data_IF_876941048692
#
_entry.id   IF_876941048692
#
_cell.length_a   1.000
_cell.length_b   1.000
_cell.length_c   1.000
_cell.angle_alpha   90.00
_cell.angle_beta   90.00
_cell.angle_gamma   90.00
#
_symmetry.space_group_name_H-M   'P 1'
#
loop_
_entity.id
_entity.type
_entity.pdbx_description
1 polymer ?
#
# COMPACT_ATOMS: atom_id res chain seq x y z
N UNK A 1 9.13 -20.46 -0.68
CA UNK A 1 9.33 -19.74 -0.04
C UNK A 1 8.24 -18.87 -0.15
N UNK A 2 7.84 -18.05 0.81
CA UNK A 2 6.38 -16.97 0.39
C UNK A 2 6.61 -15.45 0.51
N UNK A 3 6.26 -15.13 -0.33
CA UNK A 3 6.65 -13.29 -0.44
C UNK A 3 5.97 -12.70 0.83
N UNK A 4 6.42 -11.74 1.05
CA UNK A 4 6.09 -11.06 2.30
C UNK A 4 5.55 -9.88 1.47
N UNK A 5 4.35 -9.06 1.62
CA UNK A 5 3.86 -8.25 1.02
C UNK A 5 3.85 -6.83 1.90
N UNK A 6 4.01 -5.54 1.87
CA UNK A 6 3.77 -4.33 2.65
C UNK A 6 3.51 -3.25 1.60
N UNK A 7 2.76 -2.10 2.78
CA UNK A 7 2.16 -1.39 2.47
C UNK A 7 2.99 -0.22 3.06
N UNK A 8 2.60 0.98 2.86
CA UNK A 8 3.35 2.51 3.63
C UNK A 8 2.51 2.94 3.19
N UNK A 9 2.21 3.82 3.51
CA UNK A 9 1.11 5.13 3.65
C UNK A 9 1.51 6.12 4.11
N UNK A 10 2.24 7.19 3.27
CA UNK A 10 2.52 8.56 4.20
C UNK A 10 1.64 9.61 3.90
N UNK A 11 1.74 11.05 4.32
CA UNK A 11 1.12 11.97 3.89
C UNK A 11 1.11 12.99 5.20
N UNK A 12 0.27 13.97 5.07
CA UNK A 12 0.56 14.89 6.52
C UNK A 12 -0.18 14.71 7.11
N UNK A 13 0.56 14.49 8.36
CA UNK A 13 0.90 13.96 9.83
C UNK A 13 -0.06 12.21 9.97
N UNK A 14 0.84 11.85 8.58
CA UNK A 14 -0.19 10.50 8.60
C UNK A 14 1.30 9.56 7.87
N UNK A 15 1.58 8.21 8.77
CA UNK A 15 2.66 7.70 8.25
C UNK A 15 2.12 6.01 8.88
N UNK A 16 1.85 5.39 8.11
CA UNK A 16 1.66 3.61 8.54
C UNK A 16 2.38 2.66 7.49
N UNK A 17 2.81 1.50 8.50
CA UNK A 17 3.31 0.83 7.14
C UNK A 17 2.51 -0.79 7.91
N UNK A 18 1.84 -1.25 6.87
CA UNK A 18 1.34 -2.61 7.06
C UNK A 18 1.66 -3.71 6.13
N UNK A 19 1.96 -4.83 7.31
CA UNK A 19 2.64 -5.84 6.48
C UNK A 19 1.15 -6.92 5.95
N UNK A 20 1.00 -7.27 5.02
CA UNK A 20 -0.28 -8.06 4.64
C UNK A 20 0.21 -9.58 5.21
N UNK A 21 -1.49 -10.09 5.66
CA UNK A 21 -1.01 -11.49 6.50
C UNK A 21 -0.85 -12.65 5.15
N UNK A 22 -0.07 -13.51 5.22
CA UNK A 22 -0.07 -14.18 3.75
C UNK A 22 -0.98 -15.20 3.36
N UNK A 23 -2.25 -15.66 4.53
CA UNK A 23 -3.39 -16.18 4.28
C UNK A 23 -4.57 -15.64 3.66
N UNK A 24 -4.13 -14.12 3.21
CA UNK A 24 -5.24 -13.21 3.11
C UNK A 24 -5.00 -13.07 1.35
N UNK A 25 -6.26 -13.10 0.66
CA UNK A 25 -6.59 -12.76 -0.47
C UNK A 25 -6.76 -11.20 -0.96
N UNK A 26 -7.78 -10.67 0.50
CA UNK A 26 -8.27 -9.61 0.39
C UNK A 26 -8.52 -9.24 0.94
N UNK A 27 -7.97 -7.78 1.30
CA UNK A 27 -7.99 -6.93 2.67
C UNK A 27 -8.19 -5.21 2.12
N UNK A 28 -8.71 -4.89 3.46
CA UNK A 28 -9.27 -3.21 3.02
C UNK A 28 -8.40 -2.44 4.06
N UNK A 29 -8.00 -1.15 2.97
CA UNK A 29 -7.46 -0.26 3.98
C UNK A 29 -8.54 0.71 4.13
N UNK A 30 -9.07 1.91 5.62
CA UNK A 30 -9.56 2.36 5.42
C UNK A 30 -10.19 3.02 6.79
N UNK A 31 -11.35 3.94 6.97
CA UNK A 31 -11.77 4.93 7.88
C UNK A 31 -13.05 3.81 8.54
N UNK A 32 -13.59 2.98 7.49
CA UNK A 32 -14.43 2.45 8.35
C UNK A 32 -14.25 1.47 9.89
N UNK A 33 -14.83 0.72 10.73
CA UNK A 33 -14.74 0.35 11.50
C UNK A 33 -14.59 -1.40 11.14
N UNK A 34 -14.99 -2.05 9.87
CA UNK A 34 -14.61 -2.85 9.14
C UNK A 34 -13.50 -3.16 8.04
N UNK A 35 -12.93 -2.27 8.61
CA UNK A 35 -11.48 -2.74 7.72
C UNK A 35 -10.49 -3.18 8.14
N UNK A 36 -9.65 -4.22 7.62
CA UNK A 36 -9.02 -4.87 7.89
C UNK A 36 -7.75 -3.94 8.91
N UNK A 37 -7.37 -2.81 7.82
CA UNK A 37 -6.29 -1.63 8.65
C UNK A 37 -6.85 -0.53 8.52
N UNK A 38 -7.60 0.27 9.89
CA UNK A 38 -7.85 1.23 9.82
C UNK A 38 -6.93 2.26 10.18
N UNK A 39 -7.62 3.47 9.09
CA UNK A 39 -6.86 4.66 9.29
C UNK A 39 -7.82 6.06 9.84
N UNK A 40 -7.06 6.91 10.65
CA UNK A 40 -8.15 7.64 11.92
C UNK A 40 -8.90 8.73 10.53
N UNK A 41 -10.15 8.87 10.77
CA UNK A 41 -11.12 9.27 9.65
C UNK A 41 -10.99 10.74 9.95
N UNK A 42 -10.45 11.16 10.94
CA UNK A 42 -10.15 12.93 11.32
C UNK A 42 -9.13 13.17 10.48
N UNK A 43 -8.30 12.58 10.05
CA UNK A 43 -7.13 13.04 9.19
C UNK A 43 -8.04 13.21 7.54
N UNK A 44 -9.04 12.94 7.19
CA UNK A 44 -9.52 12.68 5.54
C UNK A 44 -10.86 13.86 5.61
N UNK A 45 -11.17 14.37 4.89
CA UNK A 45 -12.41 14.84 4.77
C UNK A 45 -13.72 14.44 4.16
N UNK A 46 -13.49 12.98 3.48
CA UNK A 46 -14.40 11.68 3.00
C UNK A 46 -14.03 10.55 4.05
N UNK A 47 -15.21 9.58 3.92
CA UNK A 47 -14.35 8.18 4.23
C UNK A 47 -14.03 7.92 3.41
N UNK A 48 -12.96 7.11 3.06
CA UNK A 48 -11.75 6.33 2.59
C UNK A 48 -11.93 4.84 2.73
N UNK A 49 -11.81 3.95 1.36
CA UNK A 49 -12.04 2.51 1.59
C UNK A 49 -11.19 2.10 0.28
N UNK A 50 -9.95 1.33 0.40
CA UNK A 50 -8.95 1.11 -0.83
C UNK A 50 -9.26 -0.74 -0.87
N UNK A 51 -9.35 -1.32 -1.44
CA UNK A 51 -9.61 -2.49 -1.73
C UNK A 51 -8.86 -2.99 -2.23
N UNK A 52 -7.66 -3.75 -2.02
CA UNK A 52 -6.73 -5.17 -2.19
C UNK A 52 -7.39 -6.05 -2.35
N UNK A 53 -7.09 -6.67 -3.48
CA UNK A 53 -7.57 -8.21 -3.90
C UNK A 53 -5.89 -9.15 -4.50
N UNK A 54 -6.00 -10.17 -4.34
CA UNK A 54 -4.93 -10.95 -4.84
C UNK A 54 -5.32 -11.99 -6.19
N UNK A 55 -4.91 -12.11 -7.13
CA UNK A 55 -5.21 -12.93 -7.97
C UNK A 55 -3.93 -13.78 -8.12
N UNK A 56 -3.74 -15.19 -7.65
CA UNK A 56 -2.35 -15.70 -7.92
C UNK A 56 -1.18 -15.02 -7.28
N UNK A 57 -0.61 -14.80 -8.33
CA UNK A 57 0.87 -13.57 -6.99
C UNK A 57 0.64 -12.44 -7.06
N UNK A 58 -0.42 -11.87 -7.79
CA UNK A 58 -0.54 -10.34 -8.41
C UNK A 58 -1.66 -9.59 -7.61
N UNK A 59 -1.06 -8.95 -7.09
CA UNK A 59 -1.77 -7.89 -6.30
C UNK A 59 -2.78 -6.71 -6.90
N UNK A 60 -3.70 -6.69 -6.75
CA UNK A 60 -4.72 -5.33 -7.60
C UNK A 60 -5.16 -4.24 -6.55
N UNK A 61 -5.18 -3.28 -6.60
CA UNK A 61 -5.85 -2.14 -5.94
C UNK A 61 -7.01 -1.52 -6.80
N UNK A 62 -8.24 -1.41 -6.12
CA UNK A 62 -9.33 -0.96 -6.65
C UNK A 62 -9.89 0.02 -5.52
N UNK A 63 -10.26 1.37 -5.95
CA UNK A 63 -10.74 2.80 -5.24
C UNK A 63 -11.95 3.00 -5.17
N UNK A 64 -12.55 3.49 -4.56
CA UNK A 64 -14.01 3.79 -4.09
C UNK A 64 -14.17 5.01 -5.27
N UNK A 65 -15.44 5.56 -5.22
CA UNK A 65 -15.87 6.29 -6.20
C UNK A 65 -15.71 7.68 -6.53
N UNK A 66 -15.18 7.85 -4.56
CA UNK A 66 -14.58 9.27 -4.43
C UNK A 66 -13.23 9.43 -4.47
N UNK A 67 -12.23 8.27 -4.94
CA UNK A 67 -11.10 8.71 -4.70
C UNK A 67 -10.30 8.04 -6.31
N UNK A 68 -9.01 8.36 -6.55
CA UNK A 68 -8.43 7.66 -7.61
C UNK A 68 -6.85 7.38 -7.48
N UNK A 69 -6.05 6.81 -8.37
CA UNK A 69 -4.75 6.78 -7.96
C UNK A 69 -4.23 7.77 -9.30
N UNK A 70 -3.30 8.93 -9.08
CA UNK A 70 -2.81 9.03 -10.22
C UNK A 70 -1.38 8.96 -9.98
N UNK A 71 -0.86 8.98 -11.16
CA UNK A 71 0.10 8.42 -12.11
C UNK A 71 0.97 9.21 -12.10
N UNK A 72 2.54 8.85 -12.43
CA UNK A 72 3.52 9.98 -12.91
C UNK A 72 3.04 10.64 -14.09
N UNK A 73 2.33 10.24 -15.18
CA UNK A 73 2.05 10.54 -16.64
C UNK A 73 0.46 10.76 -16.22
N UNK A 74 -0.09 11.88 -15.34
CA UNK A 74 -1.50 12.62 -15.16
C UNK A 74 -2.44 11.28 -15.35
N UNK A 75 -2.67 10.15 -15.85
CA UNK A 75 -3.56 9.42 -15.64
C UNK A 75 -4.35 9.21 -14.44
N UNK A 76 -5.48 9.28 -14.25
CA UNK A 76 -6.13 8.93 -13.48
C UNK A 76 -7.14 7.26 -13.51
N UNK A 77 -6.84 6.44 -12.49
CA UNK A 77 -6.92 5.32 -12.04
C UNK A 77 -8.21 4.41 -11.45
N UNK A 78 -8.79 3.98 -11.41
CA UNK A 78 -9.65 3.41 -10.12
C UNK A 78 -9.19 1.91 -9.99
N UNK A 79 -8.57 1.74 -10.68
CA UNK A 79 -8.07 0.32 -10.31
C UNK A 79 -6.68 -0.09 -10.69
N UNK A 80 -6.29 -0.52 -10.23
CA UNK A 80 -4.55 -0.92 -10.60
C UNK A 80 -3.76 -1.98 -10.61
N UNK A 81 -2.94 -2.80 -11.44
CA UNK A 81 -2.25 -3.92 -11.14
C UNK A 81 -0.67 -3.55 -9.72
N UNK A 82 -0.43 -3.81 -8.97
CA UNK A 82 0.70 -3.41 -8.21
C UNK A 82 2.02 -4.31 -8.44
N UNK A 83 3.56 -3.43 -8.22
CA UNK A 83 4.42 -4.04 -8.46
C UNK A 83 5.49 -3.48 -7.63
N UNK A 84 5.79 -4.74 -7.39
CA UNK A 84 7.26 -3.92 -6.22
C UNK A 84 8.03 -2.70 -6.55
N UNK A 85 8.14 -1.62 -5.48
CA UNK A 85 8.77 -0.46 -5.51
C UNK A 85 7.71 0.30 -6.43
N UNK A 86 6.17 0.07 -6.70
CA UNK A 86 5.12 1.14 -7.13
C UNK A 86 5.32 2.19 -6.09
N UNK A 87 4.88 3.37 -6.69
CA UNK A 87 4.89 4.98 -5.66
C UNK A 87 3.55 5.21 -6.39
N UNK A 88 2.54 5.42 -5.82
CA UNK A 88 1.54 6.63 -6.52
C UNK A 88 0.95 7.24 -4.99
N UNK A 89 0.17 8.90 -5.84
CA UNK A 89 -0.41 9.28 -4.99
C UNK A 89 -2.07 9.11 -5.13
N UNK A 90 -3.22 8.92 -3.97
CA UNK A 90 -4.32 8.55 -4.00
C UNK A 90 -4.82 10.21 -4.06
N UNK A 91 -5.87 10.51 -4.79
CA UNK A 91 -6.51 11.69 -4.52
C UNK A 91 -8.08 11.73 -4.61
N UNK A 92 -8.61 12.78 -4.20
CA UNK A 92 -10.20 12.77 -4.28
C UNK A 92 -10.48 13.24 -5.42
N UNK A 93 -11.91 12.62 -5.63
CA UNK A 93 -12.28 12.64 -7.37
C UNK A 93 -12.90 14.15 -7.60
N UNK A 94 -13.28 14.91 -6.54
CA UNK A 94 -13.68 16.36 -6.44
C UNK A 94 -13.11 17.23 -6.61
N UNK A 95 -11.80 17.55 -5.68
CA UNK A 95 -10.73 18.24 -5.41
C UNK A 95 -9.48 18.29 -6.27
N UNK A 96 -9.31 17.02 -6.89
CA UNK A 96 -8.18 17.01 -6.61
C UNK A 96 -6.77 17.19 -5.99
N UNK A 97 -7.41 17.06 -4.66
CA UNK A 97 -6.04 16.69 -3.76
C UNK A 97 -5.62 15.41 -3.13
N UNK A 98 -4.39 15.89 -2.80
CA UNK A 98 -3.70 14.69 -1.90
C UNK A 98 -4.34 14.23 -0.95
N UNK A 99 -4.80 12.68 -0.86
CA UNK A 99 -5.34 11.97 0.39
C UNK A 99 -3.95 11.16 1.09
N UNK A 100 -2.82 10.80 0.47
CA UNK A 100 -1.83 9.65 0.52
C UNK A 100 -1.11 9.65 -0.56
N UNK A 101 0.13 9.24 0.37
CA UNK A 101 1.24 8.64 -1.10
C UNK A 101 1.38 7.13 -0.63
N UNK A 102 1.29 6.22 -1.43
CA UNK A 102 1.15 4.95 -1.49
C UNK A 102 2.47 4.09 -1.68
N UNK A 103 3.04 3.34 -0.86
CA UNK A 103 4.17 2.16 -1.71
C UNK A 103 3.66 0.65 -1.67
N UNK A 104 3.80 0.19 -2.49
CA UNK A 104 3.92 -1.38 -2.35
C UNK A 104 5.20 -2.14 -2.77
N UNK A 105 5.74 -3.06 -1.53
CA UNK A 105 7.07 -3.47 -1.36
C UNK A 105 6.58 -5.11 -1.43
N UNK A 106 7.24 -5.51 -2.00
CA UNK A 106 7.14 -6.95 -2.20
C UNK A 106 8.63 -7.92 -1.21
N UNK A 107 8.46 -8.63 -0.39
CA UNK A 107 9.41 -9.05 0.09
C UNK A 107 9.57 -10.42 -0.41
N UNK A 108 10.50 -10.86 -1.54
CA UNK A 108 10.70 -11.81 -1.99
C UNK A 108 11.49 -13.18 -1.39
N UNK A 109 12.43 -12.31 -0.63
CA UNK A 109 13.75 -13.47 -0.12
C UNK A 109 13.98 -12.61 1.02
N UNK A 110 13.19 -12.84 2.09
CA UNK A 110 13.64 -12.61 3.54
C UNK A 110 14.57 -13.19 3.99
N UNK A 111 15.12 -14.71 3.97
CA UNK A 111 16.24 -15.11 4.09
C UNK A 111 17.32 -14.66 4.00
N UNK A 112 17.62 -14.54 2.49
CA UNK A 112 18.42 -13.98 1.40
C UNK A 112 18.68 -12.44 2.42
N UNK A 113 17.75 -11.35 2.71
CA UNK A 113 17.90 -10.13 3.08
C UNK A 113 18.70 -10.51 4.30
N UNK A 114 18.36 -11.48 5.42
CA UNK A 114 18.99 -11.64 6.08
C UNK A 114 20.31 -12.08 6.49
N UNK A 115 20.49 -13.19 5.03
CA UNK A 115 22.12 -12.85 5.08
C UNK A 115 22.95 -12.25 4.54
N UNK A 116 22.31 -11.27 3.97
CA UNK A 116 23.23 -9.86 3.04
C UNK A 116 23.11 -9.08 4.58
N UNK A 117 22.25 -8.99 5.24
CA UNK A 117 22.37 -8.44 6.74
C UNK A 117 23.55 -8.56 7.68
N UNK A 118 23.24 -10.17 7.63
CA UNK A 118 24.74 -10.46 8.48
C UNK A 118 26.16 -10.20 7.72
N UNK A 119 26.08 -10.62 6.62
CA UNK A 119 26.98 -10.31 5.80
C UNK A 119 28.10 -9.18 6.12
N UNK A 120 27.26 -7.54 6.16
CA UNK A 120 27.18 -6.65 6.31
C UNK A 120 27.75 -6.50 7.68
N UNK A 121 27.24 -6.94 8.54
CA UNK A 121 27.65 -6.78 10.15
C UNK A 121 28.82 -7.18 10.53
N UNK A 122 29.45 -8.62 9.30
CA UNK A 122 30.43 -8.96 9.52
C UNK A 122 31.72 -8.07 8.93
N UNK A 123 31.08 -7.12 8.08
CA UNK A 123 32.38 -6.32 7.19
C UNK A 123 32.56 -5.15 8.01
N UNK A 124 31.91 -5.21 9.25
CA UNK A 124 31.91 -4.01 9.72
C UNK A 124 32.36 -4.11 10.97
N UNK A 125 32.94 -5.25 11.44
CA UNK A 125 33.37 -5.99 12.70
C UNK A 125 34.47 -6.08 13.00
#
# INVERSE_FOLDING_TARGET
MENRYKIIISGKNLYKEFEIPEDKQEFKIGTNMGNDFRLYKDLFFEPIELVFTQTGETWSLVCPENLYVSTGDSRKLMAMTLKHGDIFTVKYQESDNDVFVFEFLIDFDSEKRKYERRCNERLRG
#
